data_IF_053830730860
#
_entry.id   IF_053830730860
#
_cell.length_a   1.000
_cell.length_b   1.000
_cell.length_c   1.000
_cell.angle_alpha   90.00
_cell.angle_beta   90.00
_cell.angle_gamma   90.00
#
_symmetry.space_group_name_H-M   'P 1'
#
loop_
_entity.id
_entity.type
_entity.pdbx_description
1 polymer ?
#
# COMPACT_ATOMS: atom_id res chain seq x y z
N UNK A 1 29.07 -10.17 18.65
CA UNK A 1 27.75 -9.60 18.84
C UNK A 1 27.22 -9.26 17.53
N UNK A 2 26.00 -10.71 16.83
CA UNK A 2 25.60 -9.88 15.37
C UNK A 2 24.60 -9.22 15.98
N UNK A 3 24.19 -8.09 15.27
CA UNK A 3 22.32 -7.39 15.87
C UNK A 3 21.59 -7.71 14.61
N UNK A 4 21.72 -8.95 13.96
CA UNK A 4 20.83 -9.53 12.62
C UNK A 4 20.02 -10.06 13.33
N UNK A 5 20.10 -10.39 14.25
CA UNK A 5 18.42 -11.56 14.84
C UNK A 5 17.20 -10.66 14.81
N UNK A 6 17.69 -9.56 15.64
CA UNK A 6 16.58 -8.60 16.39
C UNK A 6 15.69 -7.61 15.71
N UNK A 7 16.19 -7.77 14.35
CA UNK A 7 15.87 -6.56 13.77
C UNK A 7 14.71 -6.88 12.13
N UNK A 8 14.93 -8.56 12.45
CA UNK A 8 14.52 -9.24 11.38
C UNK A 8 12.95 -9.76 11.79
N UNK A 9 11.70 -9.53 10.88
CA UNK A 9 10.31 -10.18 11.41
C UNK A 9 10.69 -11.47 10.74
N UNK A 10 9.88 -12.34 12.36
CA UNK A 10 9.85 -13.42 12.19
C UNK A 10 8.62 -13.87 11.68
N UNK A 11 8.22 -15.37 11.37
CA UNK A 11 6.97 -15.99 11.39
C UNK A 11 5.94 -15.63 12.41
N UNK A 12 6.49 -16.14 13.79
CA UNK A 12 4.83 -16.16 14.72
C UNK A 12 4.74 -14.40 14.87
N UNK A 13 5.88 -13.22 14.97
CA UNK A 13 5.05 -11.79 14.39
C UNK A 13 3.83 -11.46 13.27
N UNK A 14 4.51 -12.46 11.97
CA UNK A 14 3.35 -12.44 10.66
C UNK A 14 2.43 -12.84 10.50
N UNK A 15 1.94 -13.86 11.67
CA UNK A 15 0.97 -14.57 11.80
C UNK A 15 0.43 -13.79 12.80
N UNK A 16 0.79 -13.89 13.92
CA UNK A 16 0.62 -12.28 14.75
C UNK A 16 -0.34 -11.00 14.34
N UNK A 17 0.16 -10.75 13.43
CA UNK A 17 -0.20 -9.14 12.50
C UNK A 17 -1.41 -9.96 11.61
N UNK A 18 -1.19 -11.14 10.60
CA UNK A 18 -2.62 -11.65 10.39
C UNK A 18 -3.45 -12.00 11.08
N UNK A 19 -3.30 -12.28 11.77
CA UNK A 19 -4.49 -12.86 12.62
C UNK A 19 -5.12 -11.46 13.29
N UNK A 20 -4.86 -10.44 14.14
CA UNK A 20 -5.25 -9.29 15.01
C UNK A 20 -5.28 -8.26 14.11
N UNK A 21 -4.35 -7.43 12.95
CA UNK A 21 -4.12 -6.04 12.60
C UNK A 21 -4.72 -6.26 11.24
N UNK A 22 -4.24 -7.49 10.32
CA UNK A 22 -4.72 -7.26 8.79
C UNK A 22 -5.66 -7.18 8.40
N UNK A 23 -7.24 -7.70 8.97
CA UNK A 23 -8.54 -7.36 8.89
C UNK A 23 -8.95 -5.88 9.30
N UNK A 24 -8.73 -5.04 10.22
CA UNK A 24 -8.67 -4.22 10.78
C UNK A 24 -7.74 -2.83 9.78
N UNK A 25 -6.72 -3.00 9.22
CA UNK A 25 -6.03 -2.45 8.19
C UNK A 25 -6.84 -2.33 7.08
N UNK A 26 -6.56 -3.65 6.66
CA UNK A 26 -7.61 -3.58 5.27
C UNK A 26 -8.91 -3.10 5.27
N UNK A 27 -9.38 -2.93 6.49
CA UNK A 27 -11.36 -2.26 6.48
C UNK A 27 -10.45 -1.11 6.47
N UNK A 28 -9.82 -0.24 7.35
CA UNK A 28 -9.51 0.99 7.35
C UNK A 28 -9.03 1.66 6.36
N UNK A 29 -8.27 1.35 5.39
CA UNK A 29 -7.61 1.74 4.44
C UNK A 29 -9.02 1.13 3.41
N UNK A 30 -9.71 0.60 3.32
CA UNK A 30 -10.76 0.64 2.00
C UNK A 30 -11.83 1.82 2.36
N UNK A 31 -11.87 1.84 3.89
CA UNK A 31 -12.85 2.79 3.92
C UNK A 31 -11.85 4.69 3.44
N UNK A 32 -11.03 4.81 3.53
CA UNK A 32 -10.03 5.84 3.29
C UNK A 32 -10.02 5.92 1.69
N UNK A 33 -9.90 4.70 1.13
CA UNK A 33 -9.65 4.34 -0.46
C UNK A 33 -10.98 4.34 -1.20
N UNK A 34 -11.94 4.18 -0.57
CA UNK A 34 -13.43 3.70 -1.03
C UNK A 34 -13.25 2.24 -1.75
N UNK A 35 -12.31 1.32 -1.75
CA UNK A 35 -12.28 0.15 -2.59
C UNK A 35 -11.35 -0.79 -1.41
N UNK A 36 -12.70 -1.64 -1.35
CA UNK A 36 -11.68 -2.57 -0.17
C UNK A 36 -10.75 -3.80 -1.36
N UNK A 37 -10.83 -4.12 -2.57
CA UNK A 37 -9.69 -4.55 -3.06
C UNK A 37 -8.83 -4.36 -3.30
N UNK A 38 -8.68 -2.90 -3.72
CA UNK A 38 -7.41 -1.81 -3.74
C UNK A 38 -6.53 -1.80 -2.56
N UNK A 39 -7.28 -1.91 -1.14
CA UNK A 39 -7.15 -1.61 0.19
C UNK A 39 -6.19 -3.27 0.40
N UNK A 40 -6.77 -4.29 0.35
CA UNK A 40 -6.26 -5.78 0.35
C UNK A 40 -5.29 -5.94 -0.27
N UNK A 41 -4.95 -5.43 -1.79
CA UNK A 41 -3.46 -5.15 -2.00
C UNK A 41 -2.62 -4.29 -1.83
N UNK A 42 -2.91 -3.63 -1.47
CA UNK A 42 -2.08 -2.56 -0.55
C UNK A 42 -1.48 -2.70 0.73
N UNK A 43 -2.29 -3.68 1.57
CA UNK A 43 -2.07 -4.03 2.93
C UNK A 43 -1.19 -5.21 2.73
N UNK A 44 -1.12 -6.18 1.83
CA UNK A 44 -0.42 -7.25 1.49
C UNK A 44 1.17 -6.80 1.05
N UNK A 45 0.95 -6.11 0.21
CA UNK A 45 2.11 -5.31 -0.79
C UNK A 45 3.11 -4.60 0.37
N UNK A 46 2.10 -3.58 0.76
CA UNK A 46 3.05 -3.04 2.17
C UNK A 46 3.97 -4.26 3.50
N UNK A 47 3.04 -5.26 3.59
CA UNK A 47 3.22 -6.48 4.79
C UNK A 47 4.96 -6.79 4.09
N UNK A 48 4.68 -6.95 2.87
CA UNK A 48 5.90 -7.57 2.06
C UNK A 48 7.06 -6.53 2.07
N UNK A 49 6.90 -5.50 1.50
CA UNK A 49 7.78 -4.95 2.18
C UNK A 49 8.69 -4.08 3.40
N UNK A 50 7.48 -4.53 4.21
CA UNK A 50 7.93 -4.72 5.78
C UNK A 50 9.11 -6.04 5.98
N UNK A 51 8.39 -6.61 5.39
CA UNK A 51 9.29 -8.09 5.34
C UNK A 51 10.73 -8.12 5.19
N UNK A 52 10.79 -7.38 3.69
CA UNK A 52 12.05 -6.86 2.81
C UNK A 52 13.02 -6.22 3.59
N UNK A 53 12.61 -5.39 4.30
CA UNK A 53 13.08 -3.82 4.94
C UNK A 53 13.57 -4.89 6.07
N UNK A 54 12.72 -5.61 6.57
CA UNK A 54 13.45 -6.70 8.01
C UNK A 54 14.45 -7.46 7.50
N UNK A 55 14.91 -7.71 6.48
CA UNK A 55 15.64 -8.74 5.99
C UNK A 55 16.64 -8.13 5.64
N UNK A 56 17.10 -7.26 5.31
CA UNK A 56 18.04 -5.84 5.16
C UNK A 56 18.36 -5.45 6.59
N UNK A 57 18.06 -6.10 7.69
CA UNK A 57 18.48 -5.41 9.13
C UNK A 57 17.79 -4.15 9.80
N UNK A 58 16.85 -3.41 8.85
CA UNK A 58 15.77 -2.42 9.03
C UNK A 58 14.68 -2.70 10.31
N UNK A 59 15.17 -1.87 11.09
CA UNK A 59 13.93 -2.14 12.36
C UNK A 59 12.82 -1.54 11.61
N UNK A 60 11.79 -1.85 11.94
CA UNK A 60 10.11 -1.36 11.98
C UNK A 60 9.37 -1.74 13.27
N UNK A 61 9.63 -0.24 13.94
CA UNK A 61 9.24 -0.20 15.45
C UNK A 61 7.91 -0.35 15.89
N UNK A 62 6.54 -0.23 14.52
CA UNK A 62 5.45 -0.35 15.07
C UNK A 62 5.09 -1.41 13.20
N UNK A 63 5.02 -2.45 13.10
CA UNK A 63 4.45 -3.16 12.06
C UNK A 63 3.04 -2.80 11.58
N UNK A 64 2.27 -2.85 12.49
CA UNK A 64 0.76 -2.13 12.18
C UNK A 64 0.73 -0.64 11.73
N UNK A 65 1.61 0.16 12.52
CA UNK A 65 1.68 1.56 11.94
C UNK A 65 2.49 2.03 10.43
N UNK A 66 3.63 1.34 10.22
CA UNK A 66 4.35 1.12 9.19
C UNK A 66 3.53 0.53 8.22
N UNK A 67 2.65 -0.36 8.07
CA UNK A 67 1.96 -1.01 7.11
C UNK A 67 0.94 -0.46 6.96
N UNK A 68 0.19 0.24 7.55
CA UNK A 68 -1.34 1.07 7.28
C UNK A 68 -0.86 2.19 6.91
N UNK A 69 0.96 2.90 7.19
CA UNK A 69 1.38 4.17 6.42
C UNK A 69 1.19 3.59 5.04
N UNK A 70 2.43 3.31 4.88
CA UNK A 70 2.57 2.55 3.37
C UNK A 70 1.33 1.86 2.35
N UNK A 71 0.00 1.53 3.05
CA UNK A 71 -1.12 1.06 2.38
C UNK A 71 -1.78 2.51 1.96
N UNK A 72 -1.70 3.24 3.21
CA UNK A 72 -2.27 4.74 2.30
C UNK A 72 -1.68 5.24 0.91
N UNK A 73 -0.40 5.02 1.54
CA UNK A 73 0.44 5.89 0.35
C UNK A 73 0.22 5.55 -0.73
N UNK A 74 0.12 3.77 -1.04
CA UNK A 74 -0.16 3.26 -2.16
C UNK A 74 -1.58 3.60 -3.22
N UNK A 75 -2.53 3.10 -1.80
CA UNK A 75 -3.93 3.77 -2.22
C UNK A 75 -4.01 5.44 -3.02
N UNK A 76 -3.05 6.37 -2.28
CA UNK A 76 -3.48 7.72 -2.58
C UNK A 76 -2.39 7.45 -3.83
N UNK A 77 -1.91 7.17 -4.01
CA UNK A 77 -0.43 6.74 -5.27
C UNK A 77 -1.26 6.37 -6.71
N UNK A 78 -2.02 5.56 -6.34
CA UNK A 78 -2.79 4.98 -7.33
C UNK A 78 -4.08 5.41 -7.63
N UNK A 79 -4.82 6.02 -6.87
CA UNK A 79 -5.76 7.38 -7.42
C UNK A 79 -5.52 8.79 -7.79
N UNK A 80 -4.28 8.99 -7.74
CA UNK A 80 -3.32 10.34 -8.72
C UNK A 80 -3.19 10.08 -9.93
N UNK A 81 -2.34 8.67 -10.06
CA UNK A 81 -2.67 8.10 -11.01
C UNK A 81 -3.62 8.05 -11.79
N UNK A 82 -4.71 7.21 -11.46
CA UNK A 82 -5.96 6.85 -12.17
C UNK A 82 -6.90 8.80 -12.38
N UNK A 83 -6.25 9.69 -12.15
CA UNK A 83 -7.08 11.04 -11.89
C UNK A 83 -6.26 11.39 -13.52
N UNK A 84 -5.07 11.53 -13.08
CA UNK A 84 -4.37 12.19 -14.28
C UNK A 84 -4.27 10.73 -15.29
N UNK A 85 -4.55 10.09 -15.81
CA UNK A 85 -5.03 9.19 -16.87
C UNK A 85 -6.11 9.54 -17.53
N UNK A 86 -7.53 9.81 -16.35
CA UNK A 86 -8.61 10.82 -16.56
C UNK A 86 -8.60 11.78 -17.33
N UNK A 87 -8.22 12.55 -16.55
CA UNK A 87 -7.38 14.00 -17.32
C UNK A 87 -6.52 14.24 -18.11
N UNK A 88 -6.08 12.96 -19.02
CA UNK A 88 -5.30 13.27 -20.18
C UNK A 88 -5.92 12.61 -21.03
N UNK A 89 -6.83 11.71 -21.08
CA UNK A 89 -7.88 11.22 -21.84
C UNK A 89 -9.10 12.07 -22.04
N UNK A 90 -9.42 12.61 -21.15
CA UNK A 90 -9.75 13.95 -21.30
C UNK A 90 -10.04 14.50 -22.83
N UNK A 91 -8.56 14.84 -22.54
CA UNK A 91 -8.27 16.20 -23.36
C UNK A 91 -7.69 15.55 -24.59
N UNK A 92 -7.40 14.04 -24.51
CA UNK A 92 -7.60 13.68 -25.91
C UNK A 92 -8.37 13.57 -26.96
N UNK A 93 -9.71 13.16 -25.84
CA UNK A 93 -11.04 13.22 -27.00
C UNK A 93 -11.22 14.91 -26.72
N UNK A 94 -10.76 15.89 -26.32
CA UNK A 94 -11.38 17.37 -26.86
C UNK A 94 -10.39 17.81 -28.08
N UNK A 95 -9.16 17.67 -27.92
CA UNK A 95 -8.69 17.65 -29.11
C UNK A 95 -8.97 16.68 -30.65
N UNK A 96 -9.63 15.38 -30.51
CA UNK A 96 -9.58 14.61 -31.55
C UNK A 96 -10.75 15.48 -32.12
N UNK A 97 -11.94 16.05 -31.34
CA UNK A 97 -13.39 16.62 -31.36
C UNK A 97 -13.15 17.56 -32.11
N UNK A 98 -12.22 18.67 -31.87
CA UNK A 98 -11.61 20.23 -32.37
C UNK A 98 -11.22 20.10 -33.72
N UNK A 99 -10.39 18.74 -34.16
CA UNK A 99 -9.54 18.70 -35.26
C UNK A 99 -11.03 18.14 -36.21
N UNK A 100 -11.99 17.51 -35.99
CA UNK A 100 -13.40 17.06 -37.09
C UNK A 100 -14.04 18.49 -38.01
N UNK A 101 -13.81 19.64 -36.86
CA UNK A 101 -14.58 21.00 -37.67
C UNK A 101 -13.43 21.93 -38.24
#
# INVERSE_FOLDING_TARGET
MFPGREARLDDAEIRGFLARDYPRLVNAVALASGSYPAAEDAVQEALVRAWIRSERGEHVESLPGWVAAVALNLTRSGWRRTMAERRARRRLLERSGSAVT
#
